data_IF_667457215221
#
_entry.id   IF_667457215221
#
_cell.length_a   1.000
_cell.length_b   1.000
_cell.length_c   1.000
_cell.angle_alpha   90.00
_cell.angle_beta   90.00
_cell.angle_gamma   90.00
#
_symmetry.space_group_name_H-M   'P 1'
#
loop_
_entity.id
_entity.type
_entity.pdbx_description
1 polymer ?
#
# COMPACT_ATOMS: atom_id res chain seq x y z
N UNK A 1 14.61 7.58 -0.57
CA UNK A 1 14.25 6.54 -0.97
C UNK A 1 14.10 5.66 -2.07
N UNK A 2 14.39 5.05 -2.64
CA UNK A 2 14.32 4.30 -3.96
C UNK A 2 12.62 3.46 -3.94
N UNK A 3 12.69 3.81 -5.22
CA UNK A 3 10.43 3.14 -5.87
C UNK A 3 11.25 2.48 -6.96
N UNK A 4 10.73 1.54 -6.89
CA UNK A 4 10.67 0.36 -8.22
C UNK A 4 9.61 -0.50 -8.59
N UNK A 5 9.25 -0.69 -9.74
CA UNK A 5 8.32 -1.97 -10.19
C UNK A 5 8.63 -2.89 -9.30
N UNK A 6 7.63 -3.53 -8.33
CA UNK A 6 8.01 -4.83 -8.11
C UNK A 6 8.60 -5.98 -9.02
N UNK A 7 9.38 -6.87 -8.40
CA UNK A 7 9.86 -8.19 -9.62
C UNK A 7 9.35 -9.75 -8.91
N UNK A 8 9.50 -10.43 -9.48
CA UNK A 8 9.09 -11.45 -8.73
C UNK A 8 10.49 -12.34 -8.00
N UNK A 9 11.63 -11.45 -7.37
CA UNK A 9 12.78 -11.75 -6.66
C UNK A 9 11.78 -11.10 -5.40
N UNK A 10 11.18 -10.04 -5.33
CA UNK A 10 11.05 -9.50 -4.05
C UNK A 10 9.51 -10.25 -3.69
N UNK A 11 9.58 -11.91 -3.64
CA UNK A 11 8.73 -12.64 -3.00
C UNK A 11 9.06 -12.76 -1.49
N UNK A 12 10.45 -12.90 -1.23
CA UNK A 12 10.29 -13.21 0.09
C UNK A 12 10.54 -11.92 0.92
N UNK A 13 10.48 -10.55 0.67
CA UNK A 13 10.38 -9.75 1.21
C UNK A 13 9.37 -9.39 1.38
N UNK A 14 8.17 -9.58 0.43
CA UNK A 14 6.31 -9.78 0.26
C UNK A 14 6.16 -10.84 1.23
N UNK A 15 6.48 -11.87 1.48
CA UNK A 15 6.12 -12.72 2.60
C UNK A 15 6.42 -12.60 4.05
N UNK A 16 7.82 -12.04 4.08
CA UNK A 16 8.19 -11.77 5.44
C UNK A 16 7.64 -10.31 6.35
N UNK A 17 7.07 -9.15 4.91
CA UNK A 17 6.52 -8.21 5.66
C UNK A 17 5.11 -8.51 5.78
N UNK A 18 4.38 -9.42 5.03
CA UNK A 18 3.10 -9.44 5.09
C UNK A 18 2.52 -10.24 5.98
N UNK A 19 3.60 -11.48 6.64
CA UNK A 19 3.37 -12.25 7.71
C UNK A 19 3.69 -11.62 9.25
N UNK A 20 4.36 -10.79 9.16
CA UNK A 20 4.66 -10.11 10.15
C UNK A 20 3.51 -9.32 10.95
N UNK A 21 2.89 -10.25 11.89
CA UNK A 21 1.81 -9.82 12.61
C UNK A 21 1.96 -8.39 13.37
N UNK A 22 2.63 -7.76 13.37
CA UNK A 22 2.82 -6.26 13.94
C UNK A 22 2.79 -5.54 12.59
N UNK A 23 2.52 -5.84 11.57
CA UNK A 23 2.00 -5.32 10.31
C UNK A 23 0.67 -5.66 9.86
N UNK A 24 0.43 -6.34 10.06
CA UNK A 24 -0.84 -6.84 9.83
C UNK A 24 -2.00 -6.85 11.16
N UNK A 25 -1.56 -6.01 12.07
CA UNK A 25 -2.76 -5.46 13.65
C UNK A 25 -4.09 -5.08 13.27
N UNK A 26 -4.10 -4.26 11.66
CA UNK A 26 -5.58 -3.71 11.40
C UNK A 26 -5.88 -4.00 10.11
N UNK A 27 -5.45 -5.41 9.60
CA UNK A 27 -5.81 -5.87 8.24
C UNK A 27 -6.91 -6.72 8.57
N UNK A 28 -7.81 -6.48 8.24
CA UNK A 28 -9.09 -7.71 8.77
C UNK A 28 -8.71 -8.90 8.41
N UNK A 29 -8.05 -9.47 7.59
CA UNK A 29 -7.67 -10.94 6.95
C UNK A 29 -6.30 -11.43 7.85
N UNK A 30 -5.41 -10.62 9.03
CA UNK A 30 -4.80 -10.97 9.47
C UNK A 30 -3.52 -11.33 8.78
N UNK A 31 -2.29 -11.61 9.27
CA UNK A 31 -1.29 -11.72 8.66
C UNK A 31 -1.01 -13.10 7.63
N UNK A 32 -0.62 -12.50 6.37
CA UNK A 32 -0.37 -13.29 5.16
C UNK A 32 0.49 -14.89 5.62
N UNK A 33 0.44 -15.64 6.54
CA UNK A 33 1.33 -16.34 6.59
C UNK A 33 1.25 -17.79 6.28
N UNK A 34 0.83 -18.04 4.59
CA UNK A 34 1.19 -19.03 3.90
C UNK A 34 2.23 -18.14 2.50
N UNK A 35 3.13 -19.16 2.16
CA UNK A 35 4.20 -18.16 1.21
C UNK A 35 3.15 -18.29 -0.07
N UNK A 36 1.99 -18.97 -0.50
CA UNK A 36 1.23 -19.20 -1.55
C UNK A 36 0.50 -17.97 -2.38
N UNK A 37 -0.38 -17.31 -0.76
CA UNK A 37 -0.86 -16.44 -0.38
C UNK A 37 -0.20 -15.17 -0.86
N UNK A 38 1.21 -15.23 -0.30
CA UNK A 38 1.99 -13.88 -0.77
C UNK A 38 2.88 -14.13 -1.85
N UNK A 39 2.95 -14.93 -2.32
CA UNK A 39 3.01 -15.17 -4.12
C UNK A 39 1.60 -14.76 -5.00
N UNK A 40 0.32 -15.29 -4.46
CA UNK A 40 -0.56 -14.76 -5.24
C UNK A 40 -0.77 -13.28 -5.21
N UNK A 41 -0.50 -12.39 -4.12
CA UNK A 41 -0.57 -11.11 -3.48
C UNK A 41 0.27 -10.46 -4.83
N UNK A 42 1.83 -11.03 -5.24
CA UNK A 42 2.93 -10.51 -5.54
C UNK A 42 2.51 -10.56 -7.19
N UNK A 43 2.31 -11.72 -7.63
CA UNK A 43 1.83 -11.92 -8.83
C UNK A 43 0.44 -11.07 -9.73
N UNK A 44 -0.54 -10.81 -8.80
CA UNK A 44 -1.73 -9.35 -8.69
C UNK A 44 -1.03 -8.19 -9.01
N UNK A 45 0.10 -8.01 -8.37
CA UNK A 45 0.74 -6.81 -8.38
C UNK A 45 1.79 -6.60 -9.67
N UNK A 46 2.53 -7.99 -10.68
CA UNK A 46 3.50 -8.39 -11.32
C UNK A 46 2.23 -7.07 -12.11
N UNK A 47 1.43 -8.32 -12.85
CA UNK A 47 0.00 -8.14 -13.63
C UNK A 47 -0.39 -6.73 -13.92
N UNK A 48 -0.43 -6.02 -12.64
CA UNK A 48 -0.68 -4.75 -12.68
C UNK A 48 0.12 -3.92 -13.62
N UNK A 49 1.35 -4.02 -13.43
CA UNK A 49 2.65 -3.37 -14.19
C UNK A 49 2.46 -4.08 -15.48
N UNK A 50 2.34 -5.24 -15.79
CA UNK A 50 2.61 -5.56 -17.12
C UNK A 50 1.16 -5.50 -18.08
N UNK A 51 0.26 -5.11 -17.84
CA UNK A 51 -0.92 -5.27 -18.31
C UNK A 51 -1.53 -3.28 -18.73
N UNK A 52 -1.33 -2.80 -17.52
CA UNK A 52 -1.44 -1.31 -17.33
C UNK A 52 -0.56 -0.35 -17.10
N UNK A 53 0.82 -0.71 -16.91
CA UNK A 53 2.01 0.35 -16.48
C UNK A 53 1.68 1.12 -15.24
N UNK A 54 1.32 0.61 -14.13
CA UNK A 54 0.61 1.11 -12.82
C UNK A 54 0.37 -0.14 -11.54
N UNK A 55 1.69 -0.47 -10.82
CA UNK A 55 0.98 -1.11 -9.84
C UNK A 55 1.57 -0.59 -8.56
N UNK A 56 2.22 -1.59 -7.30
CA UNK A 56 2.80 -0.89 -6.32
C UNK A 56 4.35 -1.23 -6.24
N UNK A 57 4.85 -0.43 -6.30
CA UNK A 57 6.33 -0.51 -5.95
C UNK A 57 6.98 -1.01 -4.40
N UNK A 58 8.07 -1.62 -4.81
CA UNK A 58 9.03 -2.16 -3.80
C UNK A 58 10.14 -1.03 -3.08
N UNK A 59 10.17 -0.77 -1.75
CA UNK A 59 10.53 0.56 -1.23
C UNK A 59 12.11 0.13 -0.72
N UNK A 60 12.87 0.68 -1.44
CA UNK A 60 14.54 -0.01 -0.98
C UNK A 60 14.89 1.44 -0.21
N UNK A 61 16.19 1.32 0.49
CA UNK A 61 17.17 2.33 0.85
C UNK A 61 18.11 2.39 -0.22
N UNK A 62 18.48 3.91 -0.44
CA UNK A 62 19.47 3.62 -1.57
C UNK A 62 20.96 3.02 -1.43
N UNK A 63 21.09 2.61 -2.51
CA UNK A 63 22.78 1.26 -2.01
C UNK A 63 22.41 0.13 -1.36
N UNK A 64 20.86 0.38 -1.40
CA UNK A 64 20.73 -1.38 -0.47
C UNK A 64 19.20 -2.06 -1.38
N UNK A 65 19.98 -3.54 -1.18
CA UNK A 65 18.86 -4.02 -2.45
C UNK A 65 18.05 -4.86 -1.14
N UNK A 66 18.09 -4.85 0.29
CA UNK A 66 16.85 -5.00 0.88
C UNK A 66 15.27 -4.06 0.78
N UNK A 67 14.62 -4.79 0.76
CA UNK A 67 13.21 -3.91 0.45
C UNK A 67 12.50 -3.58 1.63
N UNK A 68 12.22 -2.66 2.08
CA UNK A 68 12.21 -2.32 3.29
C UNK A 68 10.21 -1.86 3.35
N UNK A 69 9.62 -1.78 2.60
CA UNK A 69 7.95 -2.17 2.51
C UNK A 69 7.44 -1.80 0.80
N UNK A 70 6.21 -1.93 0.53
CA UNK A 70 5.32 -2.18 -0.42
C UNK A 70 4.51 -1.01 -0.18
N UNK A 71 4.23 -0.15 -1.27
CA UNK A 71 3.25 0.96 -1.82
C UNK A 71 2.96 1.20 -2.70
N UNK A 72 2.05 2.70 -3.02
CA UNK A 72 2.27 2.98 -4.63
C UNK A 72 0.03 2.99 -4.78
N UNK A 73 0.30 3.19 -6.11
CA UNK A 73 -1.51 3.08 -6.72
C UNK A 73 -1.38 1.81 -7.29
N UNK A 74 -2.15 1.46 -7.44
CA UNK A 74 -3.15 0.34 -8.56
C UNK A 74 -4.67 0.90 -8.77
N UNK A 75 -5.06 -0.10 -9.76
CA UNK A 75 -6.50 0.56 -10.17
C UNK A 75 -6.82 -0.21 -9.15
N UNK A 76 -8.36 -0.19 -8.64
CA UNK A 76 -9.22 -0.94 -7.73
C UNK A 76 -10.57 -0.61 -8.26
N UNK A 77 -11.49 -1.10 -7.74
CA UNK A 77 -13.08 -0.91 -7.32
C UNK A 77 -13.26 -0.33 -5.36
N UNK A 78 -13.37 0.26 -5.01
CA UNK A 78 -13.58 1.21 -4.01
C UNK A 78 -15.09 1.31 -4.06
N UNK A 79 -16.27 1.18 -3.16
CA UNK A 79 -17.26 1.13 -2.71
C UNK A 79 -17.92 1.42 -4.46
N UNK A 80 -17.94 0.44 -5.40
CA UNK A 80 -18.32 0.57 -6.73
C UNK A 80 -17.83 1.57 -7.54
N UNK A 81 -17.10 2.34 -7.25
CA UNK A 81 -16.39 3.47 -8.29
C UNK A 81 -14.89 2.88 -8.47
N UNK A 82 -14.49 2.79 -9.96
CA UNK A 82 -12.78 3.07 -10.12
C UNK A 82 -11.87 4.17 -9.60
N UNK A 83 -10.87 3.28 -8.80
CA UNK A 83 -9.69 4.50 -8.45
C UNK A 83 -8.68 4.03 -8.19
N UNK A 84 -7.93 4.87 -7.60
CA UNK A 84 -6.23 4.43 -7.47
C UNK A 84 -5.98 4.41 -6.10
N UNK A 85 -6.04 3.05 -5.83
CA UNK A 85 -5.74 2.90 -4.52
C UNK A 85 -4.55 3.23 -4.22
N UNK A 86 -4.56 3.79 -3.00
CA UNK A 86 -2.96 4.03 -2.55
C UNK A 86 -3.39 2.97 -1.22
N UNK A 87 -1.56 2.65 -1.22
CA UNK A 87 -1.36 1.41 -0.35
C UNK A 87 0.30 1.84 0.31
N UNK A 88 0.18 1.33 1.16
CA UNK A 88 1.39 1.41 1.82
C UNK A 88 1.49 0.14 3.44
N UNK A 89 3.20 -0.47 3.48
CA UNK A 89 3.31 -1.46 4.46
C UNK A 89 4.42 -1.15 4.69
N UNK A 90 5.00 -1.32 5.68
CA UNK A 90 6.61 -1.49 5.56
C UNK A 90 7.39 -2.12 6.93
N UNK A 91 8.37 -2.76 6.71
CA UNK A 91 8.68 -3.41 7.44
C UNK A 91 8.68 -2.95 9.15
N UNK A 92 8.72 -3.63 10.54
CA UNK A 92 8.65 -2.38 11.71
C UNK A 92 10.00 -1.92 11.62
N UNK A 93 11.30 -2.42 11.26
CA UNK A 93 12.56 -1.56 11.49
C UNK A 93 12.34 -0.16 10.32
N UNK A 94 11.91 0.21 9.28
CA UNK A 94 11.61 1.22 8.88
C UNK A 94 10.75 2.30 9.19
N UNK A 95 9.56 1.97 10.28
CA UNK A 95 8.90 2.47 10.91
C UNK A 95 9.68 3.98 11.52
N UNK A 96 8.94 4.87 12.29
CA UNK A 96 9.72 6.32 12.61
C UNK A 96 9.93 7.27 11.76
N UNK A 97 10.72 6.67 10.15
CA UNK A 97 11.49 7.57 9.73
C UNK A 97 10.80 8.15 8.62
N UNK A 98 9.68 7.95 8.98
CA UNK A 98 8.69 8.62 7.74
C UNK A 98 8.52 8.29 5.95
N UNK A 99 9.15 6.60 6.06
CA UNK A 99 9.01 6.25 4.19
C UNK A 99 8.07 6.26 3.79
N UNK A 100 6.21 5.80 4.72
CA UNK A 100 5.34 5.54 3.86
C UNK A 100 4.95 7.07 3.87
N UNK A 101 5.30 7.89 4.54
CA UNK A 101 4.78 9.61 3.81
C UNK A 101 5.77 10.29 2.98
N UNK A 102 6.53 9.61 2.68
CA UNK A 102 7.46 9.61 1.10
C UNK A 102 6.61 9.36 0.36
N UNK A 103 6.35 7.45 0.77
CA UNK A 103 6.05 6.77 -0.50
C UNK A 103 4.55 7.20 -1.10
N UNK A 104 3.94 7.79 -0.27
CA UNK A 104 2.27 8.44 0.39
C UNK A 104 2.97 9.80 -0.75
N UNK A 105 3.44 10.29 -0.61
CA UNK A 105 3.24 12.03 -1.17
C UNK A 105 4.00 11.70 -2.92
N UNK A 106 4.59 10.26 -3.22
CA UNK A 106 5.44 10.10 -4.49
C UNK A 106 3.98 9.40 -5.47
N UNK A 107 3.22 9.02 -5.05
CA UNK A 107 2.16 8.12 -5.21
C UNK A 107 1.27 9.08 -5.59
N UNK A 108 0.78 9.73 -4.66
CA UNK A 108 -0.43 11.31 -5.13
C UNK A 108 0.54 11.93 -6.22
N UNK A 109 1.78 12.36 -6.65
CA UNK A 109 1.97 13.20 -7.89
C UNK A 109 1.94 12.11 -9.18
N UNK A 110 2.31 10.85 -8.95
CA UNK A 110 1.67 10.28 -9.98
C UNK A 110 0.10 9.95 -10.49
N UNK A 111 -0.79 10.57 -9.02
CA UNK A 111 -1.97 10.42 -9.14
C UNK A 111 -2.75 11.57 -9.67
N UNK A 112 -1.88 12.42 -9.69
CA UNK A 112 -2.39 13.91 -10.15
C UNK A 112 -1.87 13.54 -11.41
N UNK A 113 -0.58 13.39 -12.03
CA UNK A 113 -0.23 13.20 -13.51
C UNK A 113 -1.86 12.28 -14.48
N UNK A 114 -2.14 11.03 -13.52
CA UNK A 114 -3.29 10.18 -14.40
C UNK A 114 -4.74 10.83 -14.55
N UNK A 115 -4.98 11.66 -13.27
CA UNK A 115 -6.39 12.65 -13.44
C UNK A 115 -7.15 11.87 -12.89
N UNK A 116 -7.04 11.06 -12.26
CA UNK A 116 -8.47 10.09 -11.60
C UNK A 116 -8.55 10.45 -9.80
N UNK A 117 -9.33 9.70 -9.39
CA UNK A 117 -9.83 9.78 -7.67
C UNK A 117 -8.68 8.38 -7.26
N UNK A 118 -7.73 9.38 -6.76
CA UNK A 118 -6.50 8.63 -5.15
C UNK A 118 -7.66 8.45 -3.94
N UNK A 119 -7.65 7.15 -3.80
CA UNK A 119 -8.26 6.82 -2.15
C UNK A 119 -7.34 5.72 -2.08
N UNK A 120 -7.24 5.91 -0.44
CA UNK A 120 -6.76 5.16 0.63
C UNK A 120 -8.10 4.67 1.61
N UNK A 121 -8.01 3.33 1.78
CA UNK A 121 -8.78 2.87 2.20
C UNK A 121 -8.31 2.29 3.65
N UNK A 122 -8.66 3.00 4.96
CA UNK A 122 -8.01 2.87 6.14
C UNK A 122 -9.12 2.27 7.47
N UNK A 123 -8.66 1.38 8.21
CA UNK A 123 -9.29 1.09 9.42
C UNK A 123 -9.72 2.13 10.22
N UNK A 124 -10.80 2.42 10.77
CA UNK A 124 -10.96 3.27 11.79
C UNK A 124 -10.32 3.77 12.57
N UNK A 125 -9.70 2.75 13.45
CA UNK A 125 -8.72 2.31 14.32
C UNK A 125 -7.15 2.43 14.13
N UNK A 126 -7.12 2.39 12.81
CA UNK A 126 -5.40 2.54 12.46
C UNK A 126 -4.96 3.77 12.52
N UNK A 127 -5.13 4.59 13.34
CA UNK A 127 -4.54 5.46 13.57
C UNK A 127 -2.85 6.35 12.97
N UNK A 128 -2.00 5.28 13.67
CA UNK A 128 -0.79 5.73 12.37
C UNK A 128 -0.99 5.79 10.80
N UNK A 129 -1.78 4.85 10.28
CA UNK A 129 -1.89 5.08 8.78
C UNK A 129 -2.68 6.20 8.69
N UNK A 130 -3.78 6.57 9.47
CA UNK A 130 -4.27 7.77 8.80
C UNK A 130 -4.08 9.17 9.19
N UNK A 131 -2.86 9.20 10.19
CA UNK A 131 -1.87 10.03 10.48
C UNK A 131 -1.08 10.19 9.41
N UNK A 132 -0.64 8.97 8.28
CA UNK A 132 -0.09 9.02 7.26
C UNK A 132 -0.88 9.73 6.13
N UNK A 133 -1.65 9.22 6.02
CA UNK A 133 -3.23 9.55 4.37
C UNK A 133 -3.10 11.56 5.23
N UNK A 134 -3.39 12.03 6.48
CA UNK A 134 -3.70 13.20 6.80
C UNK A 134 -2.13 14.21 6.15
N UNK A 135 -1.01 13.96 6.89
CA UNK A 135 0.28 14.28 6.60
C UNK A 135 0.80 14.52 5.03
N UNK A 136 -0.19 13.35 4.22
CA UNK A 136 0.42 13.07 2.70
C UNK A 136 -0.35 14.40 1.93
N UNK A 137 -1.38 14.90 2.27
CA UNK A 137 -2.76 15.95 1.84
C UNK A 137 -4.03 15.31 1.97
N UNK A 138 -4.06 14.22 2.15
CA UNK A 138 -5.77 13.17 1.80
C UNK A 138 -6.87 13.52 3.41
N UNK A 139 -7.40 14.04 2.95
CA UNK A 139 -8.51 13.99 3.53
C UNK A 139 -10.18 13.16 3.87
N UNK A 140 -10.09 12.54 5.34
CA UNK A 140 -11.29 11.58 5.37
C UNK A 140 -12.84 12.20 4.34
N UNK A 141 -13.34 11.51 3.61
CA UNK A 141 -14.08 11.89 2.84
C UNK A 141 -15.83 10.73 3.54
N UNK A 142 -15.80 9.89 3.81
CA UNK A 142 -16.58 8.84 4.54
C UNK A 142 -15.84 7.41 5.28
N UNK A 143 -16.83 6.76 5.65
CA UNK A 143 -17.03 5.71 5.81
C UNK A 143 -17.44 4.00 5.49
N UNK A 144 -16.93 2.74 4.95
CA UNK A 144 -17.79 2.03 4.59
C UNK A 144 -16.92 0.96 5.00
N UNK A 145 -18.08 -0.25 4.82
CA UNK A 145 -17.38 -1.47 5.59
C UNK A 145 -16.74 -2.06 4.09
N UNK A 146 -15.54 -2.35 4.65
CA UNK A 146 -14.06 -3.24 4.21
C UNK A 146 -13.64 -4.50 4.62
N UNK A 147 -13.99 -5.87 4.23
CA UNK A 147 -13.66 -6.98 4.94
C UNK A 147 -14.28 -6.81 6.01
N UNK A 148 -15.89 -6.88 6.28
CA UNK A 148 -16.53 -6.83 7.19
C UNK A 148 -16.02 -5.69 8.11
N UNK A 149 -15.18 -4.96 8.66
CA UNK A 149 -14.93 -3.54 9.46
C UNK A 149 -15.07 -2.50 8.74
N UNK A 150 -15.72 -1.22 9.80
CA UNK A 150 -15.84 -0.29 9.66
C UNK A 150 -14.21 0.49 9.24
N UNK A 151 -13.94 1.27 7.58
CA UNK A 151 -12.70 1.70 7.03
C UNK A 151 -13.31 2.91 6.56
N UNK A 152 -11.97 4.09 7.20
CA UNK A 152 -12.14 5.34 6.58
C UNK A 152 -11.86 5.44 5.36
N UNK A 153 -12.37 5.93 3.98
CA UNK A 153 -12.20 6.07 2.76
C UNK A 153 -11.65 7.73 3.02
N UNK A 154 -9.71 7.92 2.65
CA UNK A 154 -9.11 8.81 2.41
C UNK A 154 -9.37 9.43 1.16
N UNK A 155 -9.78 10.45 0.41
CA UNK A 155 -9.23 10.98 -0.84
C UNK A 155 -8.19 12.41 -0.95
N UNK A 156 -7.82 12.33 -2.22
CA UNK A 156 -6.53 13.37 -2.23
C UNK A 156 -7.39 15.08 -2.76
#
# INVERSE_FOLDING_TARGET
MVLSRVTADDLDAVHEIHSDPRTSVYHPGGPVTDLESSRAMLDLWLADWEERGLGYWAARRAGESHVLGFGGLRRAVVDRQEVFNLYYRFRPSAWGQGYALELARAALRVGEALGGPVVAVISEVNEPSRKVAEKAGMHKDRTIPYGGVPSDVYVA
#
